data_IF_520927994791
#
_entry.id   IF_520927994791
#
_cell.length_a   1.000
_cell.length_b   1.000
_cell.length_c   1.000
_cell.angle_alpha   90.00
_cell.angle_beta   90.00
_cell.angle_gamma   90.00
#
_symmetry.space_group_name_H-M   'P 1'
#
loop_
_entity.id
_entity.type
_entity.pdbx_description
1 polymer ?
#
# COMPACT_ATOMS: atom_id res chain seq x y z
N UNK A 1 12.25 1.91 0.47
CA UNK A 1 11.32 0.74 -0.25
C UNK A 1 10.33 0.28 0.76
N UNK A 2 9.50 -0.19 -0.19
CA UNK A 2 8.80 -1.24 0.51
C UNK A 2 9.30 -2.75 -0.18
N UNK A 3 9.40 -3.61 1.22
CA UNK A 3 9.63 -4.89 1.32
C UNK A 3 8.67 -5.95 1.07
N UNK A 4 7.74 -5.67 1.93
CA UNK A 4 6.49 -6.90 2.31
C UNK A 4 5.64 -5.96 2.28
N UNK A 5 4.43 -6.60 1.86
CA UNK A 5 3.12 -5.74 2.10
C UNK A 5 2.01 -6.85 2.78
N UNK A 6 0.86 -6.36 3.02
CA UNK A 6 -0.27 -7.33 3.70
C UNK A 6 -0.66 -7.77 2.77
N UNK A 7 -1.53 -9.17 2.86
CA UNK A 7 -1.88 -10.11 2.29
C UNK A 7 -3.27 -9.87 1.50
N UNK A 8 -3.40 -9.14 2.54
CA UNK A 8 -5.52 -8.35 1.88
C UNK A 8 -5.60 -6.87 2.64
N UNK A 9 -5.54 -5.83 1.76
CA UNK A 9 -5.81 -4.57 1.90
C UNK A 9 -6.67 -4.00 1.19
N UNK A 10 -7.65 -2.92 2.15
CA UNK A 10 -8.63 -1.94 2.45
C UNK A 10 -8.62 -0.99 1.08
N UNK A 11 -9.53 -0.51 0.33
CA UNK A 11 -9.36 0.53 -0.54
C UNK A 11 -9.04 1.93 0.43
N UNK A 12 -8.02 2.61 -0.02
CA UNK A 12 -7.45 3.67 0.53
C UNK A 12 -6.43 3.69 1.30
N UNK A 13 -5.74 2.29 1.66
CA UNK A 13 -4.98 2.34 2.83
C UNK A 13 -3.70 3.15 2.29
N UNK A 14 -3.54 3.77 1.39
CA UNK A 14 -2.36 4.37 1.15
C UNK A 14 -2.44 5.99 1.53
N UNK A 15 -3.84 6.20 1.83
CA UNK A 15 -4.27 7.87 2.24
C UNK A 15 -3.90 7.50 3.66
N UNK A 16 -3.98 7.03 4.42
CA UNK A 16 -3.06 7.62 6.03
C UNK A 16 -1.23 8.25 5.11
N UNK A 17 -0.87 7.46 4.19
CA UNK A 17 1.06 7.99 4.03
C UNK A 17 0.67 9.52 3.64
N UNK A 18 -0.28 9.23 2.32
CA UNK A 18 -0.18 10.53 1.36
C UNK A 18 -0.89 11.35 2.40
N UNK A 19 -1.48 11.49 3.13
CA UNK A 19 -1.64 12.87 3.89
C UNK A 19 -0.82 12.62 5.43
N UNK A 20 0.14 11.58 5.52
CA UNK A 20 1.31 12.11 6.53
C UNK A 20 1.95 14.06 6.37
N UNK A 21 2.51 14.60 7.19
CA UNK A 21 3.07 16.09 7.35
C UNK A 21 4.59 15.34 7.20
N UNK A 22 4.83 16.19 6.01
CA UNK A 22 6.35 15.95 5.64
C UNK A 22 6.89 16.53 4.75
N UNK A 23 7.78 16.42 3.91
CA UNK A 23 8.37 16.54 2.92
C UNK A 23 8.89 15.01 2.40
N UNK A 24 7.87 14.50 1.33
CA UNK A 24 9.06 13.46 0.68
C UNK A 24 7.73 13.29 -0.61
N UNK A 25 8.28 12.39 -1.36
CA UNK A 25 8.08 11.67 -2.43
C UNK A 25 7.55 10.49 -2.87
N UNK A 26 6.31 10.05 -2.98
CA UNK A 26 5.51 8.52 -3.37
C UNK A 26 6.19 8.29 -4.57
N UNK A 27 6.39 7.32 -4.72
CA UNK A 27 6.61 6.41 -6.05
C UNK A 27 6.13 5.37 -6.27
N UNK A 28 4.70 4.92 -7.15
CA UNK A 28 4.66 3.86 -7.78
C UNK A 28 4.58 3.48 -8.48
N UNK A 29 5.41 1.91 -8.87
CA UNK A 29 5.76 1.33 -10.34
C UNK A 29 4.96 0.53 -10.49
N UNK A 30 4.25 0.26 -11.41
CA UNK A 30 3.34 -1.22 -12.15
C UNK A 30 3.79 -1.23 -13.41
N UNK A 31 4.25 -2.46 -12.99
CA UNK A 31 4.49 -3.42 -14.57
C UNK A 31 3.43 -4.55 -14.68
N UNK A 32 2.81 -4.62 -15.47
CA UNK A 32 2.44 -5.53 -16.80
C UNK A 32 2.85 -6.98 -16.18
N UNK A 33 2.85 -8.15 -15.66
CA UNK A 33 3.50 -9.38 -16.02
C UNK A 33 3.00 -10.51 -16.83
N UNK A 34 3.97 -10.59 -17.76
CA UNK A 34 3.45 -11.40 -18.78
C UNK A 34 2.92 -12.77 -18.59
N UNK A 35 1.57 -12.98 -19.55
CA UNK A 35 0.75 -14.35 -18.58
C UNK A 35 0.93 -15.45 -18.85
N UNK A 36 2.19 -15.52 -19.54
CA UNK A 36 2.91 -17.36 -19.87
C UNK A 36 3.57 -17.33 -18.64
N UNK A 37 4.66 -16.39 -18.54
CA UNK A 37 5.62 -16.32 -17.24
C UNK A 37 4.77 -16.41 -16.11
N UNK A 38 3.55 -15.64 -15.87
CA UNK A 38 2.46 -15.98 -14.77
C UNK A 38 2.29 -17.19 -14.51
N UNK A 39 1.87 -18.16 -15.65
CA UNK A 39 0.97 -19.43 -15.64
C UNK A 39 2.62 -20.54 -15.02
N UNK A 40 3.40 -19.88 -16.30
CA UNK A 40 4.84 -21.32 -15.21
C UNK A 40 5.21 -20.60 -13.94
N UNK A 41 5.40 -19.66 -13.45
CA UNK A 41 5.73 -19.38 -11.88
C UNK A 41 5.06 -19.82 -10.82
N UNK A 42 3.63 -19.81 -10.81
CA UNK A 42 2.26 -19.79 -10.33
C UNK A 42 1.76 -21.64 -10.08
N UNK A 43 2.23 -22.17 -11.59
CA UNK A 43 2.28 -24.11 -11.05
C UNK A 43 3.49 -24.29 -10.84
N UNK A 44 4.57 -24.08 -11.33
CA UNK A 44 6.01 -24.03 -10.21
C UNK A 44 5.73 -23.74 -8.32
N UNK A 45 5.05 -22.88 -8.28
CA UNK A 45 4.52 -22.47 -6.49
C UNK A 45 3.57 -23.27 -6.12
N UNK A 46 2.71 -24.15 -7.28
CA UNK A 46 1.73 -25.16 -6.64
C UNK A 46 2.40 -26.25 -6.85
N UNK A 47 3.31 -27.07 -7.01
CA UNK A 47 3.87 -27.71 -7.49
C UNK A 47 5.10 -28.48 -5.62
N UNK A 48 5.66 -27.03 -5.97
CA UNK A 48 6.66 -27.28 -4.79
C UNK A 48 5.71 -27.16 -3.21
N UNK A 49 4.58 -26.12 -3.49
CA UNK A 49 3.57 -26.40 -2.13
C UNK A 49 2.95 -27.38 -1.90
N UNK A 50 2.50 -28.27 -3.37
CA UNK A 50 1.73 -30.12 -3.07
C UNK A 50 3.23 -30.64 -2.76
N UNK A 51 4.28 -30.28 -2.82
CA UNK A 51 5.34 -31.51 -2.32
C UNK A 51 5.63 -31.37 -0.82
N UNK A 52 5.30 -29.83 0.22
CA UNK A 52 5.64 -29.36 1.10
C UNK A 52 4.68 -29.76 1.72
N UNK A 53 3.67 -30.20 1.35
CA UNK A 53 2.16 -30.32 1.94
C UNK A 53 2.44 -32.17 2.16
N UNK A 54 2.64 -32.32 1.55
CA UNK A 54 2.80 -34.29 1.10
C UNK A 54 4.14 -34.51 2.17
N UNK A 55 4.68 -33.92 2.46
CA UNK A 55 6.22 -34.36 3.37
C UNK A 55 5.46 -34.02 4.48
N UNK A 56 4.99 -33.13 4.89
CA UNK A 56 4.09 -32.71 6.26
C UNK A 56 3.52 -33.91 6.69
N UNK A 57 2.66 -34.11 5.96
CA UNK A 57 0.97 -35.54 6.52
C UNK A 57 2.11 -36.77 6.29
N UNK A 58 3.13 -36.98 5.62
CA UNK A 58 4.26 -38.24 5.90
C UNK A 58 4.70 -38.14 6.81
N UNK A 59 4.87 -37.06 7.80
CA UNK A 59 5.56 -36.57 9.07
C UNK A 59 4.32 -36.15 10.44
N UNK A 60 3.56 -36.22 10.23
CA UNK A 60 2.12 -36.54 10.80
C UNK A 60 2.15 -34.98 11.48
N UNK A 61 2.90 -33.85 10.43
CA UNK A 61 2.92 -32.56 11.12
C UNK A 61 1.77 -31.96 10.22
N UNK A 62 0.63 -31.16 11.12
CA UNK A 62 0.02 -30.35 10.79
C UNK A 62 0.05 -28.94 10.49
N UNK A 63 0.40 -28.60 9.41
CA UNK A 63 0.74 -27.21 9.05
C UNK A 63 -0.24 -26.50 8.38
N UNK A 64 -1.00 -25.82 8.93
CA UNK A 64 -2.36 -25.28 8.34
C UNK A 64 -1.80 -23.86 7.37
N UNK A 65 -0.66 -23.32 7.96
CA UNK A 65 -0.49 -21.99 6.77
C UNK A 65 0.17 -22.33 5.69
N UNK A 66 0.49 -23.79 4.99
CA UNK A 66 0.50 -24.18 4.40
C UNK A 66 -0.35 -24.29 3.37
N UNK A 67 -1.38 -25.18 3.96
CA UNK A 67 -2.47 -25.21 3.52
C UNK A 67 -3.74 -24.62 3.11
N UNK A 68 -3.48 -23.06 4.03
CA UNK A 68 -4.10 -22.20 3.42
C UNK A 68 -3.00 -20.79 2.10
N UNK A 69 -1.81 -21.27 1.96
CA UNK A 69 -1.16 -20.86 1.05
C UNK A 69 -1.39 -21.52 -0.44
N UNK A 70 -1.83 -22.93 -0.36
CA UNK A 70 -1.62 -23.79 -1.30
C UNK A 70 -3.47 -23.78 -1.89
N UNK A 71 -4.29 -23.74 -1.09
CA UNK A 71 -5.75 -22.76 -1.49
C UNK A 71 -5.93 -21.80 -2.11
N UNK A 72 -5.20 -19.95 -1.59
CA UNK A 72 -4.54 -19.15 -2.53
C UNK A 72 -3.68 -19.06 -3.41
N UNK A 73 -3.04 -19.77 -3.83
CA UNK A 73 -2.34 -19.86 -5.20
C UNK A 73 -3.20 -20.49 -6.01
N UNK A 74 -4.21 -21.69 -5.70
CA UNK A 74 -4.49 -22.21 -6.66
C UNK A 74 -6.12 -21.24 -6.91
N UNK A 75 -6.63 -20.67 -6.14
CA UNK A 75 -7.72 -19.43 -6.28
C UNK A 75 -7.17 -18.50 -7.36
N UNK A 76 -5.96 -18.20 -6.94
CA UNK A 76 -5.38 -16.66 -8.24
C UNK A 76 -5.33 -17.43 -9.84
N UNK A 77 -4.41 -19.07 -9.40
CA UNK A 77 -4.55 -19.41 -10.73
C UNK A 77 -5.96 -19.62 -11.00
N UNK A 78 -6.58 -19.92 -10.83
CA UNK A 78 -8.03 -20.14 -11.39
C UNK A 78 -8.62 -18.71 -11.77
N UNK A 79 -8.76 -17.46 -11.37
CA UNK A 79 -9.00 -16.91 -11.43
C UNK A 79 -8.07 -15.90 -12.29
N UNK A 80 -6.86 -15.81 -13.10
CA UNK A 80 -6.12 -15.65 -13.97
C UNK A 80 -6.69 -16.57 -15.18
N UNK A 81 -6.64 -17.95 -15.01
CA UNK A 81 -7.50 -18.17 -16.37
C UNK A 81 -8.79 -17.87 -16.82
N UNK A 82 -9.29 -17.49 -15.44
CA UNK A 82 -10.88 -17.32 -15.99
C UNK A 82 -10.86 -15.52 -16.55
N UNK A 83 -9.65 -15.06 -16.72
CA UNK A 83 -9.46 -13.51 -16.90
C UNK A 83 -10.34 -12.74 -15.93
N UNK A 84 -10.20 -13.05 -14.88
CA UNK A 84 -10.52 -11.81 -14.12
C UNK A 84 -9.65 -11.23 -12.99
N UNK A 85 -8.74 -12.00 -13.15
CA UNK A 85 -7.55 -11.36 -12.64
C UNK A 85 -6.13 -11.45 -13.52
N UNK A 86 -5.02 -10.51 -13.25
CA UNK A 86 -4.01 -9.86 -13.81
C UNK A 86 -2.85 -10.03 -12.83
N UNK A 87 -1.58 -10.37 -13.30
CA UNK A 87 -0.45 -10.01 -12.01
C UNK A 87 0.10 -8.63 -12.71
N UNK A 88 0.54 -8.41 -11.63
CA UNK A 88 1.94 -6.87 -11.74
C UNK A 88 2.43 -7.31 -11.37
N UNK A 89 3.88 -6.53 -11.63
CA UNK A 89 4.79 -6.24 -11.00
C UNK A 89 4.77 -4.80 -10.38
N UNK A 90 5.19 -4.81 -8.50
CA UNK A 90 4.89 -3.64 -8.36
C UNK A 90 5.90 -3.02 -7.33
N UNK A 91 6.12 -1.56 -7.03
CA UNK A 91 7.06 -1.18 -6.49
C UNK A 91 6.95 -0.08 -5.86
N UNK A 92 6.81 0.20 -4.72
CA UNK A 92 6.47 1.78 -3.58
C UNK A 92 7.52 1.81 -3.56
N UNK A 93 8.60 3.11 -3.20
CA UNK A 93 9.22 3.90 -3.12
C UNK A 93 9.11 5.18 -2.13
N UNK A 94 9.80 5.49 -1.41
CA UNK A 94 9.25 6.87 -0.41
C UNK A 94 10.22 7.10 -0.41
N UNK A 95 10.95 8.61 -0.85
CA UNK A 95 12.19 9.52 -0.42
C UNK A 95 11.73 10.62 0.51
N UNK A 96 12.17 10.50 1.30
CA UNK A 96 11.75 11.52 2.73
C UNK A 96 13.22 12.62 2.46
N UNK A 97 12.98 13.90 2.43
CA UNK A 97 13.65 15.02 2.31
C UNK A 97 13.27 16.19 3.32
N UNK A 98 14.22 16.77 4.08
CA UNK A 98 14.19 17.40 5.19
C UNK A 98 15.63 18.62 5.21
N UNK A 99 15.12 19.88 5.76
CA UNK A 99 16.46 21.26 5.77
C UNK A 99 17.94 20.36 7.23
N UNK A 100 17.44 19.66 7.56
CA UNK A 100 18.47 19.03 8.61
C UNK A 100 18.61 17.41 9.20
N UNK A 101 19.39 17.00 9.38
CA UNK A 101 19.37 15.98 9.72
C UNK A 101 18.66 14.88 10.61
N UNK A 102 18.29 15.80 11.61
CA UNK A 102 17.34 15.29 12.96
C UNK A 102 16.05 15.58 12.37
N UNK A 103 15.82 16.46 11.30
CA UNK A 103 14.75 16.41 10.79
C UNK A 103 14.20 15.31 10.26
N UNK A 104 14.96 14.71 9.20
CA UNK A 104 14.87 13.93 8.29
C UNK A 104 14.89 12.43 9.26
N UNK A 105 15.86 12.30 10.26
CA UNK A 105 15.52 11.14 11.44
C UNK A 105 14.61 10.95 11.66
N UNK A 106 13.25 12.02 11.99
CA UNK A 106 12.21 12.30 12.72
C UNK A 106 10.92 11.88 11.55
N UNK A 107 11.12 12.41 10.59
CA UNK A 107 10.28 12.42 9.43
C UNK A 107 10.56 10.27 8.74
N UNK A 108 11.39 10.04 8.72
CA UNK A 108 11.62 8.71 8.51
C UNK A 108 11.16 7.53 9.38
N UNK A 109 11.68 8.05 10.78
CA UNK A 109 10.81 7.14 11.94
C UNK A 109 9.39 7.32 11.65
N UNK A 110 8.78 8.18 11.30
CA UNK A 110 6.83 8.27 11.16
C UNK A 110 6.94 7.78 10.18
N UNK A 111 7.63 7.96 9.12
CA UNK A 111 6.67 7.25 8.12
C UNK A 111 7.21 5.78 8.31
N UNK A 112 8.12 5.30 8.90
CA UNK A 112 8.73 3.55 9.02
C UNK A 112 7.11 3.40 10.34
N UNK A 113 6.70 4.11 11.18
CA UNK A 113 5.55 4.02 11.69
C UNK A 113 4.31 3.92 11.26
N UNK A 114 4.16 4.53 10.29
CA UNK A 114 2.76 4.65 9.18
C UNK A 114 2.66 3.27 8.69
N UNK A 115 4.17 3.17 7.87
CA UNK A 115 4.03 2.00 7.17
C UNK A 115 3.94 0.42 7.75
N UNK A 116 4.59 0.43 8.90
CA UNK A 116 4.46 -1.22 9.81
C UNK A 116 2.73 -0.74 10.13
N UNK A 117 2.17 0.43 10.18
CA UNK A 117 0.89 0.13 11.27
C UNK A 117 0.24 -0.16 9.37
N UNK A 118 0.01 -0.07 8.77
CA UNK A 118 -0.17 -0.95 7.20
C UNK A 118 0.58 -1.94 7.25
N UNK A 119 1.12 -2.33 8.04
CA UNK A 119 1.91 -4.31 7.77
C UNK A 119 2.60 -4.03 6.85
N UNK A 120 3.31 -2.99 6.04
CA UNK A 120 4.04 -2.61 4.79
C UNK A 120 5.06 -2.69 5.59
N UNK A 121 6.26 -3.31 5.09
CA UNK A 121 7.76 -3.88 5.91
C UNK A 121 8.62 -2.85 4.92
N UNK A 122 9.48 -1.30 5.52
CA UNK A 122 10.11 -1.06 5.18
C UNK A 122 11.31 -1.05 5.15
N UNK A 123 12.46 -0.91 3.93
CA UNK A 123 13.75 -0.98 4.09
C UNK A 123 14.43 0.33 3.51
N UNK A 124 15.69 0.29 3.74
CA UNK A 124 16.42 1.25 3.52
C UNK A 124 17.62 0.55 2.21
N UNK A 125 17.83 1.37 0.98
CA UNK A 125 18.61 0.64 -0.17
C UNK A 125 19.68 1.19 0.25
N UNK A 126 20.51 0.28 0.89
CA UNK A 126 21.80 0.28 1.85
C UNK A 126 23.12 0.68 -0.06
N UNK A 127 24.00 1.38 0.18
CA UNK A 127 24.83 1.27 -0.99
C UNK A 127 23.98 1.71 -2.55
N UNK A 128 23.08 1.81 -2.26
CA UNK A 128 21.99 2.06 -3.11
C UNK A 128 21.22 3.33 -3.60
N UNK A 129 21.50 4.07 -2.20
CA UNK A 129 20.57 5.42 -2.22
C UNK A 129 20.13 6.38 -4.00
N UNK A 130 21.58 6.22 -4.62
CA UNK A 130 21.45 7.30 -6.04
C UNK A 130 20.28 5.94 -6.78
N UNK A 131 20.03 4.81 -7.18
CA UNK A 131 18.91 4.33 -7.64
C UNK A 131 18.13 4.22 -6.98
N UNK A 132 18.03 4.47 -5.44
CA UNK A 132 16.74 4.89 -4.95
C UNK A 132 16.05 6.16 -5.23
N UNK A 133 16.91 7.19 -4.82
CA UNK A 133 16.58 8.53 -5.86
C UNK A 133 15.99 8.64 -7.01
N UNK A 134 16.48 7.86 -8.04
CA UNK A 134 16.43 8.00 -9.31
C UNK A 134 14.67 7.26 -9.66
N UNK A 135 14.30 6.53 -8.98
CA UNK A 135 12.76 5.66 -8.84
C UNK A 135 11.82 6.46 -8.12
N UNK A 136 12.22 7.73 -7.30
CA UNK A 136 11.73 7.92 -6.78
C UNK A 136 11.49 10.10 -7.40
N UNK A 137 12.09 9.59 -8.76
CA UNK A 137 11.73 10.65 -9.20
C UNK A 137 11.12 10.68 -10.44
N UNK A 138 10.66 11.90 -11.51
CA UNK A 138 9.61 11.79 -12.05
C UNK A 138 9.92 10.96 -13.65
N UNK A 139 11.17 10.11 -13.04
CA UNK A 139 11.81 9.64 -14.96
C UNK A 139 10.92 8.41 -15.20
N UNK A 140 9.80 7.60 -14.61
CA UNK A 140 9.30 6.62 -15.20
C UNK A 140 10.36 5.18 -14.97
N UNK A 141 11.59 5.21 -13.92
CA UNK A 141 12.93 4.23 -14.26
C UNK A 141 12.81 3.70 -12.92
N UNK A 142 12.32 2.64 -12.82
CA UNK A 142 12.45 1.72 -11.80
C UNK A 142 14.13 0.98 -11.70
N UNK A 143 14.83 2.55 -10.98
CA UNK A 143 16.56 1.71 -10.79
C UNK A 143 16.59 0.94 -9.52
N UNK A 144 15.96 0.38 -8.64
CA UNK A 144 15.94 -0.40 -7.62
C UNK A 144 15.78 -2.12 -8.06
N UNK A 145 14.57 -2.18 -8.79
CA UNK A 145 14.20 -3.37 -9.61
C UNK A 145 13.81 -4.10 -7.90
N UNK A 146 12.67 -3.49 -7.17
CA UNK A 146 12.34 -4.46 -6.38
C UNK A 146 10.93 -4.66 -5.91
N UNK A 147 10.82 -5.56 -6.71
CA UNK A 147 9.29 -5.67 -7.27
C UNK A 147 8.95 -7.18 -6.56
N UNK A 148 7.43 -6.77 -6.30
CA UNK A 148 6.48 -7.75 -5.92
C UNK A 148 5.04 -8.22 -6.76
N UNK A 149 5.19 -8.89 -7.14
CA UNK A 149 3.79 -9.85 -7.78
C UNK A 149 2.46 -9.40 -6.60
N UNK A 150 1.59 -8.74 -7.44
CA UNK A 150 0.27 -8.55 -6.78
C UNK A 150 -0.88 -8.63 -7.84
N UNK A 151 -2.10 -9.06 -7.66
CA UNK A 151 -3.00 -9.37 -8.38
C UNK A 151 -4.18 -7.62 -8.41
N UNK A 152 -4.61 -8.03 -9.38
CA UNK A 152 -5.47 -6.49 -9.71
C UNK A 152 -6.83 -6.56 -8.49
N UNK A 153 -6.99 -7.37 -8.04
CA UNK A 153 -8.15 -6.75 -6.59
C UNK A 153 -7.37 -6.38 -5.51
N UNK A 154 -5.57 -6.38 -5.27
CA UNK A 154 -4.91 -5.53 -4.44
C UNK A 154 -4.65 -4.74 -4.51
N UNK A 155 -3.75 -4.75 -6.41
CA UNK A 155 -3.51 -3.47 -6.66
C UNK A 155 -4.85 -2.55 -6.60
N UNK A 156 -5.67 -2.44 -6.81
CA UNK A 156 -6.41 -1.72 -7.04
C UNK A 156 -7.01 -0.69 -5.73
N UNK A 157 -6.84 -1.21 -4.29
CA UNK A 157 -6.58 -0.82 -3.17
C UNK A 157 -5.49 0.13 -3.03
N UNK A 158 -4.37 0.19 -4.20
CA UNK A 158 -3.34 1.02 -4.25
C UNK A 158 -3.23 2.57 -4.52
N UNK A 159 -4.71 2.65 -5.12
CA UNK A 159 -5.04 4.07 -5.60
C UNK A 159 -5.10 4.81 -4.50
N UNK A 160 -4.44 5.96 -3.91
CA UNK A 160 -4.43 6.57 -2.96
C UNK A 160 -5.39 7.89 -3.00
N UNK A 161 -6.25 8.15 -4.03
CA UNK A 161 -7.13 9.02 -4.21
C UNK A 161 -8.52 8.64 -3.56
N UNK A 162 -8.98 7.95 -2.52
CA UNK A 162 -10.14 7.51 -2.41
C UNK A 162 -11.20 8.38 -1.53
N UNK A 163 -10.61 9.48 -0.62
CA UNK A 163 -11.43 10.50 -0.29
C UNK A 163 -10.65 11.72 -0.31
N UNK A 164 -11.65 13.09 -0.11
CA UNK A 164 -11.24 13.93 0.04
C UNK A 164 -10.52 14.08 1.29
N UNK A 165 -9.08 14.53 1.40
CA UNK A 165 -8.56 15.02 2.78
C UNK A 165 -8.57 16.09 3.18
N UNK A 166 -8.86 16.49 4.04
CA UNK A 166 -9.06 18.04 4.45
C UNK A 166 -8.13 18.12 5.81
N UNK A 167 -6.57 18.77 5.81
CA UNK A 167 -6.18 18.82 6.40
C UNK A 167 -6.27 19.06 8.02
N UNK A 168 -6.30 18.32 9.19
CA UNK A 168 -6.94 18.79 10.60
C UNK A 168 -6.02 20.47 10.98
N UNK A 169 -6.80 21.45 10.96
CA UNK A 169 -6.30 22.63 11.50
C UNK A 169 -5.87 22.19 12.94
N UNK A 170 -4.48 23.07 13.49
CA UNK A 170 -4.55 22.59 15.20
C UNK A 170 -5.30 23.45 15.70
N UNK A 171 -6.57 24.37 15.46
CA UNK A 171 -7.53 24.48 16.55
C UNK A 171 -8.91 24.84 15.30
N UNK A 172 -9.81 24.64 15.76
CA UNK A 172 -11.29 25.01 15.09
C UNK A 172 -12.38 23.84 15.08
N UNK A 173 -13.47 23.87 14.32
CA UNK A 173 -14.62 23.16 15.04
C UNK A 173 -14.45 21.72 14.23
N UNK A 174 -14.86 21.09 15.26
CA UNK A 174 -15.17 19.51 15.02
C UNK A 174 -16.31 19.44 13.69
N UNK A 175 -16.24 18.72 12.84
CA UNK A 175 -16.91 18.68 11.81
C UNK A 175 -17.55 17.24 11.95
N UNK A 176 -16.77 16.48 12.27
CA UNK A 176 -17.61 14.73 12.18
C UNK A 176 -15.73 14.06 11.58
N UNK A 177 -16.21 12.39 11.42
CA UNK A 177 -15.52 12.17 10.38
C UNK A 177 -15.87 11.94 9.42
N UNK A 178 -14.61 11.79 8.32
CA UNK A 178 -14.73 11.12 6.80
C UNK A 178 -14.55 9.59 6.89
N UNK A 179 -15.05 9.69 5.73
CA UNK A 179 -15.06 7.77 5.52
C UNK A 179 -14.31 7.04 5.58
N UNK A 180 -12.90 7.67 6.02
CA UNK A 180 -11.86 6.54 6.71
C UNK A 180 -11.74 7.01 8.06
N UNK A 181 -12.65 7.17 9.06
CA UNK A 181 -12.70 7.41 10.47
C UNK A 181 -11.33 9.17 11.02
N UNK A 182 -11.16 9.30 10.10
CA UNK A 182 -10.32 10.68 10.04
C UNK A 182 -10.60 11.61 10.92
N UNK A 183 -10.33 12.37 11.57
CA UNK A 183 -11.33 13.70 12.23
C UNK A 183 -11.26 15.02 11.31
N UNK A 184 -12.59 15.72 10.95
CA UNK A 184 -12.75 16.56 10.14
C UNK A 184 -12.46 17.72 11.60
N UNK A 185 -11.34 18.36 11.47
CA UNK A 185 -11.18 19.49 11.96
C UNK A 185 -10.62 21.16 11.39
N UNK A 186 -11.36 22.09 11.31
CA UNK A 186 -11.23 22.69 10.61
C UNK A 186 -11.38 24.45 11.17
N UNK A 187 -10.89 25.28 11.12
CA UNK A 187 -11.01 26.49 11.25
C UNK A 187 -11.69 27.03 10.30
N UNK A 188 -12.90 27.68 10.88
CA UNK A 188 -13.45 28.33 9.83
C UNK A 188 -13.15 29.78 9.37
N UNK A 189 -12.61 30.27 10.50
CA UNK A 189 -12.40 31.82 10.22
C UNK A 189 -10.77 31.91 9.16
N UNK A 190 -10.32 31.19 9.56
CA UNK A 190 -9.27 30.98 8.24
C UNK A 190 -9.39 30.37 6.79
N UNK A 191 -10.83 30.25 6.45
CA UNK A 191 -11.13 30.32 5.00
C UNK A 191 -11.07 32.00 4.32
N UNK A 192 -10.78 31.80 3.11
CA UNK A 192 -11.44 32.97 2.47
C UNK A 192 -12.40 33.31 2.55
N UNK A 193 -13.44 32.34 2.36
CA UNK A 193 -15.27 32.76 2.89
C UNK A 193 -15.46 31.87 4.27
N UNK A 194 -15.68 32.63 4.97
CA UNK A 194 -16.12 31.50 6.20
C UNK A 194 -18.09 31.55 6.56
N UNK A 195 -18.58 31.60 5.30
CA UNK A 195 -20.03 31.56 5.54
C UNK A 195 -19.86 30.21 5.01
N UNK A 196 -21.40 29.35 6.04
CA UNK A 196 -21.39 28.03 5.48
C UNK A 196 -23.11 27.81 5.24
N UNK A 197 -23.30 27.13 5.06
CA UNK A 197 -25.13 26.51 4.30
C UNK A 197 -25.05 25.09 4.92
N UNK A 198 -25.90 24.85 5.84
CA UNK A 198 -25.77 23.39 5.93
C UNK A 198 -27.79 22.90 5.54
N UNK A 199 -27.55 22.21 4.81
CA UNK A 199 -29.02 21.80 4.48
C UNK A 199 -29.07 20.25 4.55
N UNK A 200 -30.25 19.93 5.06
CA UNK A 200 -31.08 18.96 6.06
C UNK A 200 -32.08 18.50 5.44
N UNK A 201 -32.84 17.47 5.44
CA UNK A 201 -33.82 17.09 5.44
C UNK A 201 -34.03 16.90 7.53
N UNK A 202 -35.91 17.02 7.28
CA UNK A 202 -36.60 17.43 9.12
C UNK A 202 -36.10 16.12 9.09
N UNK A 203 -35.49 15.82 10.68
CA UNK A 203 -35.27 14.50 11.28
C UNK A 203 -34.07 13.93 10.76
N UNK A 204 -33.07 14.43 10.12
CA UNK A 204 -31.78 13.92 10.01
C UNK A 204 -30.24 14.36 11.17
N UNK A 205 -30.87 14.82 11.98
CA UNK A 205 -30.09 14.99 13.16
C UNK A 205 -29.85 16.51 13.41
#
# INVERSE_FOLDING_TARGET
>A
YAHGYPRSVESGFLDKIVSSLGDFDLSLHIDPYDIEMTMVLLNKELQKQRADLYASKTKGILNPSLEIKYEDTENILRNLQKGKEKLFQVSLYINCRAQSKEDLDKLTRRIYAELNSLLIIPKQPLFRMIQGFQACSPLAIDSLKIRRHITTEPLSAFFPFTSSFLQADKSGVWLGLNRNNIPIIKDIFKLSNPNGICLASSGSG
#
